data_IF_670066775299
#
_entry.id   IF_670066775299
#
_cell.length_a   1.000
_cell.length_b   1.000
_cell.length_c   1.000
_cell.angle_alpha   90.00
_cell.angle_beta   90.00
_cell.angle_gamma   90.00
#
_symmetry.space_group_name_H-M   'P 1'
#
loop_
_entity.id
_entity.type
_entity.pdbx_description
1 polymer ?
#
# COMPACT_ATOMS: atom_id res chain seq x y z
N UNK A 1 13.61 16.23 7.30
CA UNK A 1 12.75 16.95 7.40
C UNK A 1 11.93 15.57 8.45
N UNK A 2 11.29 16.17 9.78
CA UNK A 2 10.76 14.55 10.18
C UNK A 2 9.64 14.65 10.36
N UNK A 3 9.27 13.91 9.23
CA UNK A 3 7.79 13.44 9.23
C UNK A 3 6.96 13.56 10.72
N UNK A 4 6.08 14.49 10.58
CA UNK A 4 5.65 14.54 11.92
C UNK A 4 4.17 13.69 11.66
N UNK A 5 4.56 11.75 12.09
CA UNK A 5 3.45 10.59 11.90
C UNK A 5 2.69 11.36 12.92
N UNK A 6 1.60 12.27 13.06
CA UNK A 6 0.62 12.51 13.79
C UNK A 6 -0.62 12.72 13.16
N UNK A 7 -1.39 12.19 13.68
CA UNK A 7 -3.22 12.41 12.86
C UNK A 7 -3.71 13.44 13.02
N UNK A 8 -3.97 14.20 12.25
CA UNK A 8 -4.66 15.63 12.01
C UNK A 8 -6.21 15.37 10.96
N UNK A 9 -6.75 16.75 11.50
CA UNK A 9 -7.94 16.52 10.71
C UNK A 9 -8.83 15.23 10.98
N UNK A 10 -8.68 14.54 11.64
CA UNK A 10 -9.99 13.38 11.83
C UNK A 10 -11.00 13.71 11.72
N UNK A 11 -12.37 13.41 11.15
CA UNK A 11 -13.28 14.02 11.01
C UNK A 11 -14.10 12.53 10.91
N UNK A 12 -15.50 12.42 11.25
CA UNK A 12 -16.59 11.60 10.58
C UNK A 12 -16.75 12.26 9.01
N UNK A 13 -17.45 11.19 8.06
CA UNK A 13 -17.62 12.18 6.71
C UNK A 13 -18.59 10.88 6.21
N UNK A 14 -19.29 11.22 4.89
CA UNK A 14 -20.39 10.68 4.38
C UNK A 14 -20.00 9.62 3.37
N UNK A 15 -20.34 8.70 2.88
CA UNK A 15 -19.93 7.88 1.56
C UNK A 15 -20.06 8.70 0.17
N UNK A 16 -20.43 9.46 0.12
CA UNK A 16 -20.66 10.45 -1.13
C UNK A 16 -18.81 11.41 -1.10
N UNK A 17 -18.31 11.19 -0.40
CA UNK A 17 -17.15 11.98 0.03
C UNK A 17 -16.34 11.60 -0.29
N UNK A 18 -16.26 10.28 -0.35
CA UNK A 18 -15.17 9.08 -0.27
C UNK A 18 -15.27 8.14 -1.86
N UNK A 19 -16.49 8.56 -1.91
CA UNK A 19 -17.02 8.18 -3.78
C UNK A 19 -15.48 8.06 -4.61
N UNK A 20 -15.23 8.90 -5.02
CA UNK A 20 -13.87 8.96 -5.52
C UNK A 20 -13.05 8.14 -5.79
N UNK A 21 -12.57 8.29 -4.57
CA UNK A 21 -11.31 7.40 -3.72
C UNK A 21 -11.60 5.72 -4.07
N UNK A 22 -13.22 5.04 -3.62
CA UNK A 22 -13.63 4.04 -3.28
C UNK A 22 -13.61 3.67 -5.01
N UNK A 23 -14.07 4.68 -6.04
CA UNK A 23 -13.99 4.21 -7.63
C UNK A 23 -12.61 4.08 -7.91
N UNK A 24 -11.73 4.83 -7.42
CA UNK A 24 -10.23 4.86 -7.90
C UNK A 24 -9.49 3.18 -7.21
N UNK A 25 -9.50 3.13 -6.34
CA UNK A 25 -9.65 1.61 -5.57
C UNK A 25 -10.01 0.64 -6.62
N UNK A 26 -11.56 0.28 -7.03
CA UNK A 26 -11.83 -0.46 -7.57
C UNK A 26 -11.31 -0.68 -8.69
N UNK A 27 -11.33 0.32 -9.69
CA UNK A 27 -10.33 0.82 -11.44
C UNK A 27 -8.98 -0.35 -10.63
N UNK A 28 -8.37 0.41 -9.56
CA UNK A 28 -6.52 -0.03 -9.30
C UNK A 28 -6.59 -1.38 -9.19
N UNK A 29 -7.25 -1.89 -8.07
CA UNK A 29 -7.23 -2.78 -7.09
C UNK A 29 -8.07 -4.15 -7.16
N UNK A 30 -9.05 -3.74 -8.12
CA UNK A 30 -10.50 -4.74 -7.94
C UNK A 30 -11.21 -5.15 -7.10
N UNK A 31 -10.79 -3.74 -6.01
CA UNK A 31 -11.53 -4.28 -4.41
C UNK A 31 -12.89 -3.28 -4.41
N UNK A 32 -14.06 -3.71 -3.88
CA UNK A 32 -14.76 -3.09 -3.38
C UNK A 32 -14.41 -3.08 -1.69
N UNK A 33 -14.65 -1.97 -1.07
CA UNK A 33 -14.27 -1.67 0.16
C UNK A 33 -15.64 -1.88 1.12
N UNK A 34 -16.38 -2.33 0.26
CA UNK A 34 -17.54 -2.77 1.08
C UNK A 34 -18.18 -1.89 2.41
N UNK A 35 -18.38 -0.35 2.78
CA UNK A 35 -18.47 0.46 3.59
C UNK A 35 -19.87 0.78 4.20
N UNK A 36 -21.09 0.02 3.28
CA UNK A 36 -22.50 0.24 3.42
C UNK A 36 -22.22 -0.39 4.94
N UNK A 37 -22.93 0.77 5.66
CA UNK A 37 -23.74 0.88 6.60
C UNK A 37 -22.68 1.16 8.02
N UNK A 38 -20.98 0.72 7.64
CA UNK A 38 -19.90 1.30 8.30
C UNK A 38 -19.52 2.90 8.59
N UNK A 39 -18.93 2.58 9.62
CA UNK A 39 -18.58 4.11 10.39
C UNK A 39 -17.52 4.83 9.69
N UNK A 40 -17.51 6.02 9.14
CA UNK A 40 -16.48 6.37 7.93
C UNK A 40 -15.72 7.86 8.44
N UNK A 41 -14.21 7.87 8.80
CA UNK A 41 -13.63 8.87 8.83
C UNK A 41 -12.72 9.09 7.83
N UNK A 42 -12.70 10.29 7.75
CA UNK A 42 -10.82 10.83 6.87
C UNK A 42 -10.15 11.42 8.31
N UNK A 43 -9.26 10.87 7.98
CA UNK A 43 -7.75 11.96 8.98
C UNK A 43 -6.62 12.20 7.47
N UNK A 44 -5.96 13.37 8.20
CA UNK A 44 -4.15 13.33 7.49
C UNK A 44 -3.47 12.49 8.67
N UNK A 45 -2.28 11.79 8.00
CA UNK A 45 -1.51 11.21 8.70
C UNK A 45 -0.29 11.70 8.09
N UNK A 46 1.03 12.45 8.67
CA UNK A 46 1.88 13.10 8.03
C UNK A 46 1.24 13.14 6.40
N UNK A 47 2.21 12.98 5.47
CA UNK A 47 2.22 13.16 4.41
C UNK A 47 0.56 12.38 3.44
N UNK A 48 0.16 11.63 4.10
CA UNK A 48 -1.13 10.84 3.49
C UNK A 48 -2.87 11.13 4.12
N UNK A 49 -3.63 11.07 3.05
CA UNK A 49 -4.92 11.17 3.66
C UNK A 49 -5.03 9.94 3.98
N UNK A 50 -6.13 9.23 4.58
CA UNK A 50 -6.54 8.18 5.19
C UNK A 50 -8.12 7.79 5.40
N UNK A 51 -8.35 6.64 4.63
CA UNK A 51 -9.76 6.59 4.87
C UNK A 51 -9.98 5.76 5.79
N UNK A 52 -10.64 5.85 7.07
CA UNK A 52 -10.98 4.57 7.97
C UNK A 52 -12.27 4.41 8.14
N UNK A 53 -12.55 2.73 8.24
CA UNK A 53 -13.52 2.17 8.47
C UNK A 53 -13.55 1.33 9.87
N UNK A 54 -15.19 1.72 10.37
CA UNK A 54 -15.10 1.64 12.06
C UNK A 54 -13.66 1.47 12.54
N UNK A 55 -12.77 2.37 12.61
CA UNK A 55 -11.80 2.97 13.05
C UNK A 55 -10.55 1.74 12.94
N UNK A 56 -10.91 1.61 11.32
CA UNK A 56 -9.36 0.75 10.83
C UNK A 56 -9.11 1.83 9.82
N UNK A 57 -7.55 2.40 9.47
CA UNK A 57 -7.43 2.67 8.55
C UNK A 57 -7.11 1.99 7.26
N UNK A 58 -8.21 1.40 6.48
CA UNK A 58 -8.01 0.64 5.41
C UNK A 58 -7.49 1.18 4.25
N UNK A 59 -7.34 2.90 3.44
CA UNK A 59 -7.15 3.25 2.31
C UNK A 59 -6.38 4.35 2.41
N UNK A 60 -5.96 4.73 1.48
CA UNK A 60 -5.10 5.95 1.79
C UNK A 60 -4.77 6.69 0.15
N UNK A 61 -4.72 7.87 -0.13
CA UNK A 61 -4.37 8.50 -0.48
C UNK A 61 -3.22 9.48 -0.25
N UNK A 62 -2.50 9.29 -1.50
CA UNK A 62 -0.83 10.08 -1.46
C UNK A 62 -0.51 10.75 -2.82
N UNK A 63 0.52 11.29 -3.12
CA UNK A 63 1.03 11.55 -4.13
C UNK A 63 2.33 10.22 -4.66
N UNK A 64 2.54 10.16 -5.78
CA UNK A 64 3.36 9.61 -6.65
C UNK A 64 4.78 10.71 -6.66
N UNK A 65 5.45 10.06 -6.95
CA UNK A 65 7.17 11.10 -7.12
C UNK A 65 6.84 12.40 -8.12
N UNK A 66 6.12 12.37 -9.01
CA UNK A 66 5.46 13.04 -10.11
C UNK A 66 4.32 14.09 -10.10
N UNK A 67 4.31 14.26 -8.46
CA UNK A 67 3.12 14.76 -8.29
C UNK A 67 1.83 14.66 -8.43
N UNK A 68 1.34 13.33 -8.89
CA UNK A 68 0.26 12.32 -9.47
C UNK A 68 -0.49 12.38 -7.94
N UNK A 69 -1.98 11.93 -8.03
CA UNK A 69 -2.72 11.62 -6.67
C UNK A 69 -2.89 10.09 -7.31
N UNK A 70 -2.23 9.35 -5.94
CA UNK A 70 -2.55 7.62 -5.87
C UNK A 70 -3.25 7.21 -4.64
N UNK A 71 -4.61 6.65 -4.93
CA UNK A 71 -4.92 5.83 -4.04
C UNK A 71 -4.97 4.09 -3.69
N UNK A 72 -4.71 3.98 -2.80
CA UNK A 72 -4.59 2.82 -2.36
C UNK A 72 -4.70 2.07 -1.34
N UNK A 73 -5.27 0.87 -1.08
CA UNK A 73 -5.32 0.07 0.59
C UNK A 73 -4.00 0.46 1.03
N UNK A 74 -3.89 0.49 2.22
CA UNK A 74 -2.66 0.39 3.65
C UNK A 74 -2.78 -1.30 3.78
N UNK A 75 -1.69 -1.89 4.74
CA UNK A 75 -1.20 -3.26 4.70
C UNK A 75 -2.71 -3.62 5.41
N UNK A 76 -3.02 -2.68 6.57
CA UNK A 76 -4.61 -3.46 6.91
C UNK A 76 -5.63 -3.99 6.12
N UNK A 77 -5.09 -2.60 5.10
CA UNK A 77 -6.78 -2.68 4.06
C UNK A 77 -6.24 -4.08 3.06
N UNK A 78 -5.29 -4.66 2.99
CA UNK A 78 -5.22 -5.82 2.08
C UNK A 78 -5.40 -6.75 3.08
N UNK A 79 -5.02 -7.03 4.40
CA UNK A 79 -5.49 -8.21 5.35
C UNK A 79 -7.07 -7.98 4.94
N UNK A 80 -7.85 -6.76 5.06
CA UNK A 80 -8.99 -7.22 4.95
C UNK A 80 -9.54 -7.32 3.71
N UNK A 81 -8.93 -7.26 2.52
CA UNK A 81 -9.32 -7.08 1.41
C UNK A 81 -8.16 -7.50 0.16
N UNK A 82 -8.14 -8.94 0.88
CA UNK A 82 -6.78 -9.68 0.09
C UNK A 82 -7.29 -9.72 -1.87
N UNK A 83 -6.07 -9.44 -2.37
CA UNK A 83 -6.35 -9.24 -3.86
C UNK A 83 -5.05 -9.64 -5.04
N UNK A 84 -5.31 -10.00 -6.07
CA UNK A 84 -4.18 -10.58 -7.14
C UNK A 84 -3.64 -9.34 -8.05
N UNK A 85 -4.11 -7.91 -7.94
CA UNK A 85 -4.04 -7.05 -8.50
C UNK A 85 -2.78 -6.06 -7.63
N UNK A 86 -1.45 -5.69 -8.44
CA UNK A 86 -0.44 -5.12 -8.19
C UNK A 86 0.33 -5.75 -6.70
N UNK A 87 0.32 -7.11 -6.86
CA UNK A 87 0.94 -7.65 -6.05
C UNK A 87 2.62 -7.94 -6.47
N UNK A 88 3.60 -7.59 -5.12
CA UNK A 88 5.19 -8.38 -5.38
C UNK A 88 5.42 -9.58 -4.68
N UNK A 89 5.66 -10.89 -5.06
CA UNK A 89 5.77 -11.82 -3.53
C UNK A 89 7.91 -11.74 -3.40
N UNK A 90 7.96 -12.00 -2.43
CA UNK A 90 9.00 -12.03 -2.07
C UNK A 90 9.41 -13.38 -1.01
N UNK A 91 10.93 -13.82 -1.11
CA UNK A 91 11.18 -14.82 -0.38
C UNK A 91 11.88 -14.76 1.36
N UNK A 92 11.41 -15.69 2.17
CA UNK A 92 12.01 -15.48 3.51
C UNK A 92 12.91 -14.43 3.97
N UNK A 93 14.01 -14.54 3.10
CA UNK A 93 15.28 -13.80 3.24
C UNK A 93 15.05 -12.18 2.83
N UNK A 94 14.30 -11.46 2.25
CA UNK A 94 13.83 -10.48 2.11
C UNK A 94 13.30 -9.60 3.08
N UNK A 95 12.39 -10.47 3.93
CA UNK A 95 11.49 -10.32 5.10
C UNK A 95 12.11 -9.35 6.41
N UNK A 96 13.00 -9.83 6.57
CA UNK A 96 13.51 -9.17 8.17
C UNK A 96 14.23 -7.34 7.44
N UNK A 97 14.57 -7.47 5.78
CA UNK A 97 14.67 -5.98 5.81
C UNK A 97 14.00 -4.90 5.28
N UNK A 98 12.49 -5.77 4.67
CA UNK A 98 11.35 -4.57 4.14
C UNK A 98 10.65 -4.55 5.29
N UNK A 99 10.97 -5.21 6.80
CA UNK A 99 10.00 -4.81 8.19
C UNK A 99 11.35 -3.56 9.03
N UNK A 100 12.23 -3.48 8.17
CA UNK A 100 13.05 -2.12 8.97
C UNK A 100 13.02 -1.31 7.73
N UNK A 101 12.39 -0.98 6.56
CA UNK A 101 11.68 0.04 5.91
C UNK A 101 13.09 -0.15 4.76
N UNK A 102 13.88 -1.19 4.12
CA UNK A 102 14.66 -1.19 3.48
C UNK A 102 13.92 -1.53 2.02
N UNK A 103 14.37 -0.72 1.10
CA UNK A 103 13.63 -1.13 -0.34
C UNK A 103 13.66 -2.24 -0.58
N UNK A 104 13.25 -2.76 -1.99
CA UNK A 104 13.56 -4.22 -2.32
C UNK A 104 14.11 -4.52 -3.30
N UNK A 105 15.10 -5.46 -3.37
CA UNK A 105 15.70 -5.66 -4.38
C UNK A 105 15.34 -6.93 -5.03
N UNK A 106 15.77 -7.12 -6.47
CA UNK A 106 15.06 -7.61 -7.61
C UNK A 106 15.41 -9.27 -6.72
N UNK A 107 16.73 -9.42 -6.46
CA UNK A 107 16.92 -11.04 -6.38
C UNK A 107 16.23 -11.31 -5.28
N UNK A 108 15.44 -10.60 -4.14
CA UNK A 108 14.04 -11.13 -3.60
C UNK A 108 13.16 -11.49 -3.93
N UNK A 109 12.47 -11.14 -5.08
CA UNK A 109 11.33 -11.22 -5.75
C UNK A 109 11.04 -12.30 -7.24
N UNK A 110 10.54 -13.08 -6.36
CA UNK A 110 9.98 -14.71 -6.99
C UNK A 110 8.37 -14.77 -7.84
N UNK A 111 7.97 -13.41 -7.69
CA UNK A 111 6.85 -13.34 -8.36
C UNK A 111 6.20 -11.63 -8.74
N UNK A 112 5.47 -11.45 -9.03
CA UNK A 112 4.60 -10.41 -9.53
C UNK A 112 3.56 -10.29 -10.36
N UNK A 113 2.89 -9.29 -10.38
CA UNK A 113 1.15 -9.26 -10.91
C UNK A 113 1.96 -8.46 -12.48
N UNK A 114 1.90 -9.13 -13.40
CA UNK A 114 2.41 -9.06 -15.20
C UNK A 114 2.31 -7.46 -15.36
N UNK A 115 0.78 -7.22 -15.35
CA UNK A 115 0.27 -5.89 -15.49
C UNK A 115 0.75 -4.85 -14.61
N UNK A 116 1.72 -4.64 -13.70
CA UNK A 116 2.76 -3.70 -12.95
C UNK A 116 3.73 -3.05 -14.18
N UNK A 117 3.27 -1.70 -13.89
CA UNK A 117 4.52 -0.73 -14.73
C UNK A 117 5.20 -0.16 -13.98
N UNK A 118 6.23 0.39 -14.28
CA UNK A 118 7.40 1.28 -13.67
C UNK A 118 6.32 2.44 -12.96
N UNK A 119 6.86 2.68 -11.69
CA UNK A 119 6.06 4.03 -11.28
C UNK A 119 4.94 3.46 -10.48
N UNK A 120 4.27 2.29 -10.88
CA UNK A 120 2.87 1.68 -10.33
C UNK A 120 3.64 1.59 -8.47
N UNK A 121 2.49 2.18 -7.72
CA UNK A 121 2.43 1.46 -6.81
C UNK A 121 1.76 0.32 -6.02
N UNK A 122 2.73 -0.74 -6.02
CA UNK A 122 2.30 -1.87 -5.36
C UNK A 122 2.68 -2.53 -3.84
N UNK A 123 2.05 -3.94 -3.54
CA UNK A 123 2.13 -4.02 -2.71
C UNK A 123 3.33 -5.48 -2.46
N UNK A 124 3.78 -5.97 -0.95
CA UNK A 124 4.45 -6.82 -1.05
C UNK A 124 3.75 -7.86 -0.14
N UNK A 125 4.23 -9.01 -0.64
CA UNK A 125 3.42 -9.99 0.12
C UNK A 125 4.42 -11.34 0.03
N UNK A 126 4.49 -11.72 1.05
CA UNK A 126 5.50 -13.23 1.17
C UNK A 126 4.45 -14.49 0.35
N UNK A 127 5.78 -14.94 -0.49
CA UNK A 127 5.50 -15.93 -1.23
C UNK A 127 4.45 -17.02 -0.72
N UNK A 128 4.76 -17.28 0.86
CA UNK A 128 4.32 -18.98 1.61
C UNK A 128 2.96 -18.32 1.73
N UNK A 129 2.56 -17.41 2.18
CA UNK A 129 0.87 -17.74 3.05
C UNK A 129 0.28 -15.99 2.61
N UNK A 130 1.16 -15.27 1.48
CA UNK A 130 0.68 -14.18 0.71
C UNK A 130 0.12 -13.26 1.71
N UNK A 131 0.93 -12.73 2.88
CA UNK A 131 0.90 -12.20 3.50
C UNK A 131 1.16 -10.51 3.18
N UNK A 132 0.23 -9.15 3.63
CA UNK A 132 0.57 -8.18 3.26
C UNK A 132 2.06 -7.79 3.95
N UNK A 133 3.03 -7.57 3.14
CA UNK A 133 4.55 -7.01 4.52
C UNK A 133 5.06 -5.72 4.22
N UNK A 134 4.47 -4.88 2.88
CA UNK A 134 5.06 -3.77 2.35
C UNK A 134 4.68 -3.17 1.67
N UNK A 135 4.62 -1.67 0.94
CA UNK A 135 4.20 -1.05 -0.08
C UNK A 135 5.03 -0.12 -0.41
N UNK A 136 5.02 0.13 -1.95
CA UNK A 136 6.26 0.66 -2.26
C UNK A 136 6.13 0.95 -4.02
N UNK A 137 6.74 1.96 -4.44
CA UNK A 137 7.33 2.50 -5.75
C UNK A 137 7.78 1.31 -6.55
N UNK A 138 6.97 0.83 -7.97
CA UNK A 138 7.78 0.08 -8.37
C UNK A 138 8.95 0.67 -9.76
N UNK A 139 9.98 0.37 -9.42
CA UNK A 139 11.12 0.90 -10.27
C UNK A 139 11.62 0.05 -11.49
N UNK A 140 10.86 -0.81 -11.78
CA UNK A 140 10.75 -1.79 -13.09
C UNK A 140 9.16 -2.01 -13.06
N UNK A 141 8.93 -2.71 -14.31
CA UNK A 141 7.73 -3.62 -14.45
C UNK A 141 7.55 -5.09 -14.26
N UNK A 142 6.64 -5.42 -14.00
CA UNK A 142 6.08 -6.88 -13.48
C UNK A 142 7.00 -8.03 -14.01
N UNK A 143 7.49 -7.85 -15.13
CA UNK A 143 8.07 -8.80 -15.77
C UNK A 143 9.53 -8.69 -15.78
N UNK A 144 10.17 -7.69 -15.10
CA UNK A 144 11.87 -7.41 -15.11
C UNK A 144 11.55 -7.49 -13.94
N UNK A 145 10.66 -7.29 -12.93
CA UNK A 145 10.49 -7.60 -11.62
C UNK A 145 10.65 -8.66 -11.01
N UNK A 146 10.76 -9.75 -11.86
CA UNK A 146 10.78 -11.30 -11.67
C UNK A 146 12.37 -11.34 -12.47
N UNK A 147 12.40 -11.37 -13.81
CA UNK A 147 13.52 -11.76 -14.70
C UNK A 147 15.06 -11.28 -13.84
N UNK A 148 14.90 -9.85 -13.59
CA UNK A 148 16.42 -9.32 -13.44
C UNK A 148 17.14 -10.15 -11.64
N UNK A 149 18.56 -9.93 -12.00
CA UNK A 149 19.19 -10.32 -11.32
C UNK A 149 19.40 -9.34 -10.00
N UNK A 150 19.76 -8.27 -10.38
CA UNK A 150 20.17 -7.21 -9.69
C UNK A 150 19.42 -5.54 -9.86
N UNK A 151 19.64 -5.14 -8.68
CA UNK A 151 19.06 -3.57 -8.63
C UNK A 151 17.81 -3.49 -7.79
N UNK A 152 17.41 -2.42 -7.62
CA UNK A 152 16.77 -2.00 -6.94
C UNK A 152 15.30 -2.67 -7.75
N UNK A 153 14.09 -3.13 -7.07
CA UNK A 153 12.74 -3.41 -7.18
C UNK A 153 11.70 -2.61 -7.06
N UNK A 154 11.43 -2.41 -5.92
CA UNK A 154 11.19 -1.55 -5.26
C UNK A 154 11.51 -0.08 -4.25
N UNK A 155 10.86 0.75 -4.51
CA UNK A 155 11.17 2.01 -3.56
C UNK A 155 10.25 2.01 -2.63
N UNK A 156 10.46 1.52 -1.13
CA UNK A 156 9.75 1.11 0.11
C UNK A 156 8.81 2.65 0.75
N UNK A 157 7.35 2.60 0.78
CA UNK A 157 7.33 3.87 1.56
C UNK A 157 6.16 3.63 2.59
N UNK A 158 5.71 2.19 3.25
CA UNK A 158 5.09 1.82 4.22
C UNK A 158 5.35 0.14 4.55
N UNK A 159 5.53 0.04 5.63
CA UNK A 159 6.08 -1.86 5.85
C UNK A 159 5.20 -2.12 7.40
N UNK A 160 5.19 -3.24 7.82
CA UNK A 160 5.20 -3.81 8.82
C UNK A 160 5.77 -3.72 9.87
N UNK A 161 6.01 -2.40 11.18
CA UNK A 161 6.55 -2.24 12.00
C UNK A 161 6.60 -0.52 11.68
N UNK A 162 6.58 -0.09 11.20
CA UNK A 162 6.32 1.29 10.65
C UNK A 162 5.25 2.44 11.61
N UNK A 163 5.37 3.53 11.29
CA UNK A 163 4.60 4.34 11.81
C UNK A 163 2.96 4.15 11.78
N UNK A 164 2.86 3.89 10.54
CA UNK A 164 1.13 3.79 9.88
C UNK A 164 0.60 2.71 10.49
N UNK A 165 1.52 1.63 10.47
CA UNK A 165 1.16 0.18 10.85
C UNK A 165 0.90 0.30 12.71
N UNK A 166 2.11 0.44 13.48
CA UNK A 166 1.98 0.61 14.52
C UNK A 166 0.94 1.63 15.20
N UNK A 167 0.02 2.76 14.45
CA UNK A 167 -0.80 3.86 14.64
C UNK A 167 -1.53 3.49 15.40
N UNK A 168 -1.88 3.70 16.56
CA UNK A 168 -2.89 3.72 17.56
C UNK A 168 -3.70 4.68 17.48
N UNK A 169 -5.33 4.65 17.36
CA UNK A 169 -6.47 5.59 17.15
C UNK A 169 -7.33 6.48 18.43
#
# INVERSE_FOLDING_TARGET
>A
MAKDWQIKKRRPVRRKHIAPLLKDLEEALGIDLAVDGAFLEMADYGPWKMVLVDRVPLAVELMNPDDERVVFLTLRGFLAHPCEKRFVEVDHGAIPFLMKGADCMVAGIHNADSEIREGDLVWVRDQQHKRPLAIGWATKDGNSLVEELKGKGLKNIHWVGDELWEMEL
#
